data_IF_992119900945
#
_entry.id   IF_992119900945
#
_cell.length_a   1.000
_cell.length_b   1.000
_cell.length_c   1.000
_cell.angle_alpha   90.00
_cell.angle_beta   90.00
_cell.angle_gamma   90.00
#
_symmetry.space_group_name_H-M   'P 1'
#
loop_
_entity.id
_entity.type
_entity.pdbx_description
1 polymer ?
#
# COMPACT_ATOMS: atom_id res chain seq x y z
N UNK A 1 27.01 14.98 -4.01
CA UNK A 1 26.32 13.94 -2.79
C UNK A 1 25.68 12.86 -3.42
N UNK A 2 26.05 11.44 -3.64
CA UNK A 2 25.26 10.84 -4.17
C UNK A 2 24.55 9.98 -3.19
N UNK A 3 23.00 9.82 -3.90
CA UNK A 3 22.36 9.11 -2.42
C UNK A 3 22.20 8.44 -2.97
N UNK A 4 22.33 6.50 -2.54
CA UNK A 4 22.09 5.70 -2.08
C UNK A 4 21.30 5.01 -1.52
N UNK A 5 20.54 4.06 -2.52
CA UNK A 5 19.33 3.31 -1.31
C UNK A 5 19.77 2.03 -0.92
N UNK A 6 19.32 2.31 -0.18
CA UNK A 6 19.78 0.89 1.14
C UNK A 6 18.52 0.09 1.73
N UNK A 7 18.84 -1.45 1.13
CA UNK A 7 17.92 -2.27 1.26
C UNK A 7 18.02 -2.85 2.61
N UNK A 8 17.22 -3.31 3.33
CA UNK A 8 17.19 -3.91 4.41
C UNK A 8 18.35 -5.10 4.65
N UNK A 9 18.77 -6.03 3.12
CA UNK A 9 19.37 -6.83 2.87
C UNK A 9 20.82 -6.53 3.12
N UNK A 10 21.26 -5.06 2.93
CA UNK A 10 22.73 -4.57 3.51
C UNK A 10 22.73 -4.26 4.64
N UNK A 11 21.48 -3.85 5.12
CA UNK A 11 21.39 -3.36 6.39
C UNK A 11 22.06 -4.02 7.41
N UNK A 12 21.30 -5.30 7.73
CA UNK A 12 21.89 -6.55 8.56
C UNK A 12 23.42 -7.18 8.33
N UNK A 13 23.70 -6.78 7.48
CA UNK A 13 25.32 -7.14 7.22
C UNK A 13 26.70 -6.39 8.01
N UNK A 14 25.50 -5.30 8.37
CA UNK A 14 26.91 -3.89 9.23
C UNK A 14 26.88 -4.64 10.72
N UNK A 15 25.68 -5.60 11.16
CA UNK A 15 25.82 -6.08 12.66
C UNK A 15 25.95 -7.50 12.74
N UNK A 16 25.72 -8.29 11.29
CA UNK A 16 25.66 -9.70 11.28
C UNK A 16 26.52 -9.82 10.67
N UNK A 17 27.65 -10.95 10.73
CA UNK A 17 28.60 -11.37 9.54
C UNK A 17 27.85 -12.08 8.52
N UNK A 18 28.09 -11.37 7.26
CA UNK A 18 27.49 -12.50 6.32
C UNK A 18 28.84 -12.39 5.03
N UNK A 19 28.40 -13.16 4.08
CA UNK A 19 29.05 -12.44 2.44
C UNK A 19 28.74 -11.42 2.51
N UNK A 20 29.29 -10.53 2.10
CA UNK A 20 29.80 -9.59 1.62
C UNK A 20 29.61 -8.24 2.80
N UNK A 21 29.42 -8.93 4.35
CA UNK A 21 29.81 -7.60 5.16
C UNK A 21 30.76 -6.50 5.04
N UNK A 22 31.78 -7.33 4.51
CA UNK A 22 33.45 -6.26 4.49
C UNK A 22 32.60 -4.70 3.38
N UNK A 23 31.85 -4.75 2.71
CA UNK A 23 31.36 -4.22 1.19
C UNK A 23 30.61 -3.59 2.13
N UNK A 24 29.62 -4.26 2.63
CA UNK A 24 28.45 -3.29 2.89
C UNK A 24 28.64 -2.71 4.59
N UNK A 25 30.17 -2.87 5.12
CA UNK A 25 30.42 -2.14 6.44
C UNK A 25 31.35 -0.96 5.54
N UNK A 26 31.46 -0.83 4.50
CA UNK A 26 32.63 0.11 3.38
C UNK A 26 31.63 1.17 3.33
N UNK A 27 30.31 0.53 2.79
CA UNK A 27 29.11 1.61 2.76
C UNK A 27 28.58 2.54 3.79
N UNK A 28 28.51 1.22 5.14
CA UNK A 28 28.14 2.31 6.41
C UNK A 28 29.14 3.16 6.26
N UNK A 29 30.49 2.72 6.70
CA UNK A 29 31.75 3.99 6.54
C UNK A 29 31.37 5.27 6.10
N UNK A 30 31.22 5.04 4.58
CA UNK A 30 31.44 5.87 3.61
C UNK A 30 30.25 7.11 3.79
N UNK A 31 29.01 6.58 4.49
CA UNK A 31 27.98 7.39 4.65
C UNK A 31 27.95 8.37 6.33
N UNK A 32 28.47 7.40 7.20
CA UNK A 32 29.40 8.35 8.40
C UNK A 32 30.09 9.07 8.17
N UNK A 33 30.91 9.30 7.64
CA UNK A 33 32.04 9.91 6.58
C UNK A 33 31.42 11.15 6.08
N UNK A 34 29.84 11.03 5.72
CA UNK A 34 29.51 12.17 5.05
C UNK A 34 29.82 12.27 3.14
N UNK A 35 30.43 11.02 3.22
CA UNK A 35 30.97 10.88 1.85
C UNK A 35 29.36 10.37 0.74
N UNK A 36 28.43 9.72 1.24
CA UNK A 36 27.57 9.13 0.58
C UNK A 36 25.92 9.79 1.95
N UNK A 37 24.78 9.79 1.05
CA UNK A 37 23.43 9.88 1.27
C UNK A 37 22.68 8.79 1.32
N UNK A 38 22.18 8.18 2.42
CA UNK A 38 20.86 7.20 2.58
C UNK A 38 19.96 7.36 2.26
N UNK A 39 19.03 6.51 1.48
CA UNK A 39 17.91 6.71 1.15
C UNK A 39 17.19 5.46 1.74
N UNK A 40 16.16 5.09 2.41
CA UNK A 40 15.66 3.80 2.42
C UNK A 40 14.03 3.71 2.76
N UNK A 41 13.51 2.51 2.01
CA UNK A 41 11.98 2.48 2.15
C UNK A 41 11.47 2.83 3.90
N UNK A 42 10.68 3.27 3.88
CA UNK A 42 9.90 3.22 4.93
C UNK A 42 9.67 2.16 5.92
N UNK A 43 9.77 0.82 5.66
CA UNK A 43 9.94 -0.76 5.72
C UNK A 43 10.61 -1.19 6.08
N UNK A 44 12.13 -0.45 5.40
CA UNK A 44 13.43 -1.12 6.18
C UNK A 44 13.57 -1.39 7.52
N UNK A 45 13.16 -0.93 8.36
CA UNK A 45 13.30 -1.12 10.05
C UNK A 45 12.04 -2.65 10.39
N UNK A 46 11.18 -2.76 9.83
CA UNK A 46 10.33 -3.89 9.97
C UNK A 46 10.86 -5.40 9.09
N UNK A 47 11.12 -4.91 8.21
CA UNK A 47 12.19 -6.00 7.33
C UNK A 47 13.20 -6.24 8.04
N UNK A 48 14.39 -5.04 8.55
CA UNK A 48 15.34 -5.18 9.24
C UNK A 48 15.04 -6.76 10.48
N UNK A 49 14.11 -5.89 11.08
CA UNK A 49 13.50 -6.75 12.30
C UNK A 49 12.75 -7.82 12.55
N UNK A 50 12.50 -8.51 10.97
CA UNK A 50 12.18 -9.72 10.89
C UNK A 50 13.16 -10.62 10.54
N UNK A 51 14.34 -9.59 9.57
CA UNK A 51 15.61 -10.48 9.90
C UNK A 51 16.05 -11.01 11.07
N UNK A 52 16.35 -10.10 12.21
CA UNK A 52 16.76 -10.32 12.70
C UNK A 52 16.22 -11.27 13.81
N UNK A 53 14.82 -11.11 14.17
CA UNK A 53 13.88 -11.88 14.58
C UNK A 53 14.46 -13.60 14.00
N UNK A 54 14.32 -13.92 13.06
CA UNK A 54 14.05 -15.01 12.67
C UNK A 54 15.76 -15.53 13.00
N UNK A 55 16.92 -14.67 12.75
CA UNK A 55 18.52 -15.24 12.91
C UNK A 55 18.24 -15.51 14.96
N UNK A 56 17.72 -14.34 15.20
CA UNK A 56 17.34 -14.96 16.73
C UNK A 56 16.81 -16.69 16.74
N UNK A 57 15.83 -16.87 16.27
CA UNK A 57 14.76 -18.11 16.71
C UNK A 57 15.40 -19.26 15.58
N UNK A 58 15.95 -18.92 14.62
CA UNK A 58 16.50 -20.41 13.70
C UNK A 58 17.91 -20.40 13.11
N UNK A 59 18.92 -19.86 13.53
CA UNK A 59 20.33 -19.32 13.16
C UNK A 59 21.68 -19.30 14.71
N UNK A 60 20.46 -19.02 16.25
CA UNK A 60 21.17 -19.00 17.17
C UNK A 60 21.84 -17.30 17.61
N UNK A 61 21.61 -16.55 17.02
CA UNK A 61 21.40 -15.25 17.41
C UNK A 61 20.69 -15.12 18.97
N UNK A 62 21.88 -14.75 19.71
CA UNK A 62 21.73 -14.46 21.07
C UNK A 62 20.38 -13.13 21.29
N UNK A 63 19.83 -13.28 22.39
CA UNK A 63 18.31 -12.56 22.86
C UNK A 63 19.27 -11.01 22.91
N UNK A 64 20.14 -10.85 24.21
CA UNK A 64 21.21 -9.91 24.07
C UNK A 64 21.45 -9.05 22.73
N UNK A 65 22.20 -9.74 21.83
CA UNK A 65 22.95 -9.37 20.78
C UNK A 65 21.76 -8.80 19.75
N UNK A 66 20.73 -9.97 19.67
CA UNK A 66 19.78 -9.15 18.93
C UNK A 66 18.94 -7.82 19.29
N UNK A 67 18.99 -7.59 20.68
CA UNK A 67 18.26 -6.48 21.44
C UNK A 67 19.47 -5.31 20.79
N UNK A 68 20.50 -5.47 20.82
CA UNK A 68 21.31 -4.75 21.10
C UNK A 68 21.94 -4.31 19.21
N UNK A 69 21.41 -5.23 18.61
CA UNK A 69 21.31 -4.86 16.81
C UNK A 69 20.41 -3.55 16.68
N UNK A 70 19.40 -3.77 17.19
CA UNK A 70 17.89 -3.47 16.47
C UNK A 70 17.46 -2.08 17.73
N UNK A 71 18.59 -1.60 18.82
CA UNK A 71 18.34 -0.90 19.21
C UNK A 71 19.57 0.34 18.32
N UNK A 72 20.79 -0.54 18.31
CA UNK A 72 22.17 0.23 17.24
C UNK A 72 21.24 0.76 15.96
N UNK A 73 20.72 -0.24 14.97
CA UNK A 73 19.95 0.32 13.95
C UNK A 73 18.81 1.35 14.00
N UNK A 74 18.23 1.66 15.08
CA UNK A 74 17.30 3.10 15.43
C UNK A 74 18.42 3.92 15.59
N UNK A 75 19.62 4.04 16.44
CA UNK A 75 20.30 5.35 16.20
C UNK A 75 20.98 5.61 15.31
N UNK A 76 21.32 4.53 13.85
CA UNK A 76 21.55 4.81 12.70
C UNK A 76 20.73 5.88 11.58
N UNK A 77 19.51 6.55 11.96
CA UNK A 77 18.69 7.03 11.55
C UNK A 77 19.14 7.47 10.26
N UNK A 78 19.25 6.25 8.99
CA UNK A 78 19.15 6.65 7.41
C UNK A 78 18.10 7.90 7.51
N UNK A 79 18.61 8.88 6.81
CA UNK A 79 17.50 10.09 6.24
C UNK A 79 16.46 9.12 5.54
N UNK A 80 15.35 8.86 5.81
CA UNK A 80 14.52 8.25 5.70
C UNK A 80 13.66 9.27 4.46
N UNK A 81 14.46 9.06 3.08
CA UNK A 81 13.37 9.89 1.97
C UNK A 81 12.57 8.92 1.77
N UNK A 82 11.79 9.45 2.46
CA UNK A 82 10.22 8.86 2.01
C UNK A 82 9.61 7.97 0.78
N UNK A 83 10.73 6.65 0.62
CA UNK A 83 9.75 6.12 -0.94
C UNK A 83 8.58 5.67 0.07
N UNK A 84 7.37 6.39 0.07
CA UNK A 84 6.28 5.91 0.59
C UNK A 84 5.48 4.91 -0.43
N UNK A 85 5.72 4.18 0.63
CA UNK A 85 4.88 2.53 0.28
C UNK A 85 3.11 2.71 0.37
N UNK A 86 3.08 2.80 -0.83
CA UNK A 86 1.55 2.67 -1.33
C UNK A 86 0.73 1.48 -0.76
N UNK A 87 0.70 1.23 0.72
CA UNK A 87 0.65 -0.41 0.74
C UNK A 87 -0.96 -0.11 1.85
N UNK A 88 -1.03 1.24 2.69
CA UNK A 88 -2.22 0.76 3.11
C UNK A 88 -3.85 0.81 2.85
N UNK A 89 -4.19 0.95 1.71
CA UNK A 89 -5.54 0.89 1.14
C UNK A 89 -5.40 -0.19 0.81
N UNK A 90 -4.11 -1.20 0.42
CA UNK A 90 -4.32 -2.36 -0.59
C UNK A 90 -4.74 -3.73 0.67
N UNK A 91 -3.82 -3.67 1.80
CA UNK A 91 -3.76 -5.33 2.43
C UNK A 91 -5.08 -5.24 3.36
N UNK A 92 -6.04 -3.96 3.49
CA UNK A 92 -7.52 -4.21 3.92
C UNK A 92 -8.43 -4.44 2.91
N UNK A 93 -8.12 -4.18 1.82
CA UNK A 93 -9.00 -4.60 1.12
C UNK A 93 -8.87 -5.99 0.73
N UNK A 94 -7.80 -6.60 0.58
CA UNK A 94 -7.17 -8.06 0.26
C UNK A 94 -7.82 -8.79 1.28
N UNK A 95 -7.45 -8.73 2.56
CA UNK A 95 -7.82 -9.12 4.09
C UNK A 95 -9.10 -9.30 4.09
N UNK A 96 -10.43 -8.01 3.80
CA UNK A 96 -11.95 -8.10 3.40
C UNK A 96 -12.16 -8.68 2.57
N UNK A 97 -11.57 -8.91 1.61
CA UNK A 97 -11.61 -9.55 0.12
C UNK A 97 -12.05 -11.31 0.41
N UNK A 98 -10.28 -11.29 1.01
CA UNK A 98 -10.67 -13.10 1.37
C UNK A 98 -11.83 -13.58 2.56
N UNK A 99 -11.83 -12.42 3.19
CA UNK A 99 -12.93 -13.36 4.23
C UNK A 99 -14.18 -12.98 4.01
N UNK A 100 -14.44 -12.21 2.75
CA UNK A 100 -15.57 -12.63 2.75
C UNK A 100 -15.97 -13.36 1.18
N UNK A 101 -14.90 -13.17 0.53
CA UNK A 101 -15.30 -13.92 -0.79
C UNK A 101 -14.95 -15.09 -0.28
N UNK A 102 -14.23 -16.02 0.15
CA UNK A 102 -14.19 -17.44 0.67
C UNK A 102 -14.88 -18.28 1.23
N UNK A 103 -16.01 -17.44 2.36
CA UNK A 103 -17.06 -18.26 2.53
C UNK A 103 -18.50 -18.66 1.77
N UNK A 104 -18.18 -17.73 0.76
CA UNK A 104 -19.33 -17.56 -0.11
C UNK A 104 -19.22 -18.18 -1.42
N UNK A 105 -17.86 -18.44 -1.89
CA UNK A 105 -17.52 -19.70 -2.71
C UNK A 105 -17.64 -20.92 -1.75
N UNK A 106 -17.34 -21.26 -0.64
CA UNK A 106 -17.76 -22.33 0.15
C UNK A 106 -19.47 -22.90 0.10
N UNK A 107 -20.07 -21.95 0.27
CA UNK A 107 -21.44 -21.87 0.21
C UNK A 107 -22.15 -22.31 -1.09
N UNK A 108 -21.92 -21.85 -1.77
CA UNK A 108 -22.07 -22.21 -3.27
C UNK A 108 -21.48 -23.81 -3.39
N UNK A 109 -20.35 -23.76 -3.27
CA UNK A 109 -19.49 -24.92 -3.26
C UNK A 109 -20.58 -26.22 -2.76
N UNK A 110 -20.83 -25.48 -1.94
CA UNK A 110 -21.90 -26.44 -0.58
C UNK A 110 -23.44 -26.89 -1.70
N UNK A 111 -24.14 -25.92 -1.92
CA UNK A 111 -25.52 -25.51 -1.99
C UNK A 111 -25.43 -26.59 -3.50
N UNK A 112 -24.26 -26.65 -4.48
CA UNK A 112 -24.22 -27.14 -5.67
C UNK A 112 -24.07 -29.13 -6.00
N UNK A 113 -23.32 -28.72 -4.42
CA UNK A 113 -23.06 -30.13 -3.75
C UNK A 113 -23.92 -30.93 -3.28
N UNK A 114 -24.71 -30.13 -2.73
CA UNK A 114 -26.49 -30.45 -2.16
C UNK A 114 -27.30 -30.82 -2.71
N UNK A 115 -27.57 -30.05 -3.95
CA UNK A 115 -28.17 -30.18 -4.84
C UNK A 115 -28.39 -31.20 -6.28
N UNK A 116 -26.78 -31.48 -5.83
CA UNK A 116 -26.20 -32.23 -6.90
C UNK A 116 -26.74 -34.07 -6.07
N UNK A 117 -26.21 -34.24 -4.81
CA UNK A 117 -26.36 -35.34 -4.07
C UNK A 117 -28.28 -35.37 -4.04
N UNK A 118 -29.45 -34.68 -3.72
CA UNK A 118 -30.26 -34.84 -3.96
C UNK A 118 -31.12 -35.12 -5.36
N UNK A 119 -30.72 -34.50 -6.46
CA UNK A 119 -30.47 -35.06 -7.62
C UNK A 119 -30.25 -36.54 -7.63
N UNK A 120 -29.71 -36.83 -7.65
CA UNK A 120 -29.18 -38.45 -7.54
C UNK A 120 -29.97 -39.73 -7.01
N UNK A 121 -29.86 -39.09 -5.56
CA UNK A 121 -31.03 -39.22 -5.04
C UNK A 121 -32.50 -39.76 -5.58
N UNK A 122 -32.63 -38.98 -6.23
CA UNK A 122 -34.21 -39.06 -7.07
C UNK A 122 -34.64 -39.71 -7.99
N UNK A 123 -32.87 -39.57 -8.62
CA UNK A 123 -33.07 -40.72 -9.62
C UNK A 123 -33.12 -42.04 -9.51
N UNK A 124 -32.32 -42.43 -8.36
CA UNK A 124 -32.11 -43.67 -7.87
C UNK A 124 -33.02 -44.07 -7.04
N UNK A 125 -34.29 -43.60 -6.51
CA UNK A 125 -35.23 -44.06 -6.12
C UNK A 125 -37.23 -44.14 -7.22
N UNK A 126 -36.68 -43.72 -8.29
CA UNK A 126 -38.09 -43.60 -9.16
C UNK A 126 -39.09 -43.36 -8.67
N UNK A 127 -39.49 -42.05 -7.76
CA UNK A 127 -40.37 -41.85 -7.02
C UNK A 127 -40.94 -40.27 -7.36
N UNK A 128 -40.68 -39.58 -8.33
CA UNK A 128 -40.62 -37.88 -8.94
C UNK A 128 -40.80 -38.20 -9.93
N UNK A 129 -42.25 -36.87 -9.94
CA UNK A 129 -42.29 -36.19 -11.38
C UNK A 129 -41.10 -35.87 -11.82
N UNK A 130 -40.55 -35.82 -12.90
CA UNK A 130 -39.53 -35.03 -13.83
C UNK A 130 -39.63 -33.61 -13.61
N UNK A 131 -40.80 -32.79 -13.49
CA UNK A 131 -41.10 -31.57 -13.89
C UNK A 131 -40.72 -30.99 -12.68
N UNK A 132 -41.21 -31.79 -11.23
CA UNK A 132 -40.64 -31.17 -9.36
C UNK A 132 -39.19 -31.17 -9.24
N UNK A 133 -38.88 -31.85 -9.96
CA UNK A 133 -36.97 -31.82 -9.45
C UNK A 133 -36.66 -30.91 -10.79
N UNK A 134 -36.77 -31.16 -12.22
CA UNK A 134 -36.21 -30.07 -12.75
C UNK A 134 -36.89 -28.47 -12.19
N UNK A 135 -37.53 -28.18 -11.72
CA UNK A 135 -38.16 -27.08 -11.12
C UNK A 135 -37.22 -26.73 -10.04
N UNK A 136 -37.23 -27.56 -8.94
CA UNK A 136 -36.15 -27.11 -7.99
C UNK A 136 -34.18 -26.84 -8.33
N UNK A 137 -34.28 -27.59 -9.41
CA UNK A 137 -32.87 -27.77 -10.08
C UNK A 137 -33.04 -26.35 -10.60
N UNK A 138 -33.71 -25.34 -11.32
CA UNK A 138 -33.98 -24.21 -11.87
C UNK A 138 -33.53 -23.42 -10.56
N UNK A 139 -34.69 -23.09 -10.06
CA UNK A 139 -34.50 -22.49 -8.36
C UNK A 139 -33.25 -22.16 -8.16
N UNK A 140 -32.21 -23.38 -7.63
CA UNK A 140 -31.24 -23.53 -6.78
C UNK A 140 -30.18 -23.22 -7.52
N UNK A 141 -29.95 -23.28 -9.23
CA UNK A 141 -29.58 -22.65 -9.84
C UNK A 141 -29.59 -21.41 -10.26
N UNK A 142 -30.33 -20.80 -10.60
CA UNK A 142 -30.91 -19.10 -11.07
C UNK A 142 -30.69 -18.58 -9.95
N UNK A 143 -30.87 -18.75 -8.80
CA UNK A 143 -30.99 -17.37 -7.50
C UNK A 143 -29.33 -17.67 -6.88
N UNK A 144 -28.52 -18.50 -6.92
CA UNK A 144 -27.40 -18.15 -6.60
C UNK A 144 -26.62 -17.40 -7.80
N UNK A 145 -27.21 -17.69 -8.90
CA UNK A 145 -26.76 -16.81 -10.20
C UNK A 145 -26.68 -15.44 -10.64
N UNK A 146 -28.28 -15.15 -9.86
CA UNK A 146 -28.86 -13.69 -9.68
C UNK A 146 -28.28 -13.29 -8.99
N UNK A 147 -27.81 -13.41 -7.36
CA UNK A 147 -27.07 -12.96 -6.23
C UNK A 147 -25.40 -12.62 -6.62
N UNK A 148 -24.89 -13.47 -7.65
CA UNK A 148 -23.71 -13.21 -8.18
C UNK A 148 -23.54 -11.98 -9.21
N UNK A 149 -25.01 -12.06 -9.95
CA UNK A 149 -24.87 -10.81 -11.09
C UNK A 149 -24.88 -9.12 -10.17
N UNK A 150 -25.64 -9.64 -8.87
CA UNK A 150 -25.78 -8.19 -8.42
C UNK A 150 -24.77 -8.06 -7.33
N UNK A 151 -24.09 -9.09 -7.28
CA UNK A 151 -23.03 -8.55 -5.81
C UNK A 151 -21.79 -8.41 -6.82
N UNK A 152 -21.91 -8.94 -7.92
CA UNK A 152 -20.47 -8.73 -8.39
C UNK A 152 -20.57 -7.77 -9.32
N UNK A 153 -21.49 -7.29 -9.74
CA UNK A 153 -21.78 -5.66 -10.40
C UNK A 153 -21.21 -4.52 -9.59
N UNK A 154 -21.88 -4.53 -8.04
CA UNK A 154 -21.79 -3.78 -6.85
C UNK A 154 -19.79 -3.64 -6.83
N UNK A 155 -19.46 -4.86 -6.54
CA UNK A 155 -17.82 -5.17 -6.45
C UNK A 155 -17.21 -4.46 -7.41
N UNK A 156 -17.22 -4.78 -8.48
CA UNK A 156 -16.53 -4.08 -9.84
C UNK A 156 -16.59 -3.20 -10.23
N UNK A 157 -17.63 -1.97 -9.64
CA UNK A 157 -17.56 -0.54 -9.28
C UNK A 157 -16.87 0.01 -8.14
N UNK A 158 -16.46 -0.56 -7.09
CA UNK A 158 -15.56 -0.40 -6.00
C UNK A 158 -14.12 -0.57 -6.39
N UNK A 159 -13.86 -1.82 -6.85
CA UNK A 159 -12.57 -2.12 -7.49
C UNK A 159 -12.26 -1.34 -8.70
N UNK A 160 -13.19 -0.91 -9.50
CA UNK A 160 -13.23 0.47 -10.58
C UNK A 160 -12.33 1.47 -9.89
N UNK A 161 -13.20 2.39 -8.77
CA UNK A 161 -12.99 3.24 -7.89
C UNK A 161 -11.47 2.90 -7.34
N UNK A 162 -11.10 2.07 -6.55
CA UNK A 162 -9.95 1.47 -5.97
C UNK A 162 -8.63 1.04 -6.99
N UNK A 163 -9.01 0.69 -8.08
CA UNK A 163 -8.25 1.28 -9.05
C UNK A 163 -7.53 2.69 -9.60
N UNK A 164 -8.55 3.33 -9.73
CA UNK A 164 -8.51 4.82 -10.24
C UNK A 164 -7.78 5.69 -8.78
N UNK A 165 -7.85 5.22 -8.08
CA UNK A 165 -7.14 5.55 -7.32
C UNK A 165 -5.72 5.53 -6.81
N UNK A 166 -5.06 4.50 -7.64
CA UNK A 166 -3.35 3.98 -7.49
C UNK A 166 -2.36 4.69 -8.83
N UNK A 167 -4.02 5.89 -9.54
CA UNK A 167 -2.42 6.28 -10.65
C UNK A 167 -1.96 7.51 -10.47
N UNK A 168 -2.04 7.98 -8.86
CA UNK A 168 -1.62 9.54 -8.37
C UNK A 168 0.18 9.21 -7.98
N UNK A 169 0.64 10.02 -9.39
CA UNK A 169 2.12 10.11 -8.74
C UNK A 169 2.57 11.35 -8.46
N UNK A 170 3.27 11.74 -7.62
CA UNK A 170 3.68 13.31 -7.50
C UNK A 170 5.64 13.00 -7.62
N UNK A 171 6.05 13.67 -8.19
CA UNK A 171 7.72 13.52 -8.94
C UNK A 171 8.26 14.65 -8.49
N UNK A 172 9.10 14.95 -7.37
CA UNK A 172 9.38 16.45 -7.37
C UNK A 172 11.18 17.04 -8.23
N UNK A 173 11.26 17.90 -8.96
CA UNK A 173 12.75 18.18 -9.23
C UNK A 173 12.87 19.53 -8.87
N UNK A 174 14.27 20.19 -9.20
CA UNK A 174 14.81 20.79 -8.67
C UNK A 174 14.06 22.10 -9.51
N UNK A 175 13.20 22.35 -10.50
CA UNK A 175 13.17 23.40 -11.16
C UNK A 175 11.33 23.31 -11.40
N UNK A 176 10.98 22.14 -10.22
CA UNK A 176 9.05 22.21 -10.56
C UNK A 176 9.16 20.42 -10.16
N UNK A 177 7.72 20.29 -10.41
CA UNK A 177 7.20 19.00 -10.04
C UNK A 177 6.20 18.24 -11.33
N UNK A 178 6.16 16.94 -11.89
CA UNK A 178 5.28 16.23 -12.19
C UNK A 178 4.08 15.75 -11.14
N UNK A 179 2.42 15.66 -11.67
CA UNK A 179 1.43 15.13 -10.92
C UNK A 179 1.08 14.22 -12.13
N UNK A 180 0.94 13.08 -12.12
CA UNK A 180 0.54 12.09 -12.71
C UNK A 180 -1.17 11.99 -12.21
N UNK A 181 -2.27 11.85 -13.04
CA UNK A 181 -3.35 11.58 -12.35
C UNK A 181 -4.27 11.06 -13.50
N UNK A 182 -4.66 10.10 -12.80
CA UNK A 182 -5.88 9.38 -14.38
C UNK A 182 -5.30 8.92 -15.85
N UNK A 183 -3.84 8.74 -15.67
CA UNK A 183 -3.12 8.73 -16.58
C UNK A 183 -2.38 9.70 -17.64
N UNK A 184 -3.08 11.06 -17.39
CA UNK A 184 -2.49 12.20 -17.78
C UNK A 184 -1.26 12.60 -17.14
N UNK A 185 -0.19 12.78 -17.19
CA UNK A 185 0.84 13.64 -16.57
C UNK A 185 0.97 15.10 -17.00
N UNK A 186 0.99 15.91 -15.80
CA UNK A 186 0.65 17.68 -15.69
C UNK A 186 2.13 18.07 -15.01
N UNK A 187 3.14 18.89 -16.07
CA UNK A 187 3.95 19.40 -15.49
C UNK A 187 4.03 20.80 -14.50
N UNK A 188 4.34 21.34 -13.79
CA UNK A 188 4.68 22.84 -13.34
C UNK A 188 5.89 23.47 -12.82
N UNK A 189 6.98 24.28 -13.43
CA UNK A 189 7.47 24.74 -12.88
C UNK A 189 7.33 25.65 -11.46
N UNK A 190 8.30 26.02 -11.07
CA UNK A 190 8.23 26.31 -9.67
C UNK A 190 7.83 27.99 -9.82
N UNK A 191 8.21 28.39 -10.70
CA UNK A 191 8.41 30.19 -11.75
C UNK A 191 7.06 30.08 -11.93
N UNK A 192 6.19 29.32 -12.51
CA UNK A 192 4.88 28.65 -13.20
C UNK A 192 3.80 29.24 -11.85
N UNK A 193 4.36 28.75 -10.70
CA UNK A 193 3.08 28.94 -9.34
C UNK A 193 2.78 30.32 -9.65
N UNK A 194 1.37 30.39 -9.32
CA UNK A 194 0.54 31.84 -9.52
C UNK A 194 0.47 32.03 -8.14
N UNK A 195 -0.43 30.90 -7.97
CA UNK A 195 -1.11 30.27 -6.55
C UNK A 195 -1.20 29.48 -5.81
N UNK A 196 -1.24 29.09 -4.36
CA UNK A 196 -1.12 27.67 -3.77
C UNK A 196 -2.56 27.88 -3.28
N UNK A 197 -3.64 27.29 -3.85
CA UNK A 197 -4.78 27.12 -2.67
C UNK A 197 -4.60 25.65 -1.66
N UNK A 198 -5.08 26.28 -0.32
CA UNK A 198 -4.54 25.56 1.29
C UNK A 198 -6.11 25.11 1.57
N UNK A 199 -6.08 23.78 2.34
CA UNK A 199 -7.44 23.18 2.43
C UNK A 199 -7.17 23.05 3.90
N UNK A 200 -8.21 23.04 5.50
CA UNK A 200 -7.84 22.70 6.53
C UNK A 200 -7.84 21.14 6.55
N UNK A 201 -6.97 20.70 7.05
CA UNK A 201 -7.67 19.47 7.17
C UNK A 201 -7.52 18.79 8.75
N UNK A 202 -8.41 18.57 9.05
CA UNK A 202 -8.27 17.78 10.98
C UNK A 202 -8.14 16.66 10.96
N UNK A 203 -6.75 16.65 11.83
CA UNK A 203 -6.08 15.04 11.54
C UNK A 203 -6.28 14.65 13.25
N UNK A 204 -6.94 13.64 13.12
CA UNK A 204 -7.78 12.49 14.42
C UNK A 204 -6.49 11.45 14.55
N UNK A 205 -5.74 12.00 15.96
CA UNK A 205 -4.77 10.59 15.91
C UNK A 205 -5.51 9.96 17.69
N UNK A 206 -5.47 8.71 17.66
CA UNK A 206 -5.63 8.43 18.77
C UNK A 206 -4.39 8.68 20.30
N UNK A 207 -3.09 9.27 19.66
CA UNK A 207 -2.51 9.10 20.44
C UNK A 207 -2.34 10.93 20.69
N UNK A 208 -2.44 11.54 19.66
CA UNK A 208 -2.56 13.05 19.62
C UNK A 208 -3.49 13.75 19.55
N UNK A 209 -3.62 15.21 20.18
CA UNK A 209 -4.88 15.91 20.43
C UNK A 209 -4.91 16.06 18.92
N UNK A 210 -6.36 16.64 18.50
CA UNK A 210 -7.06 16.70 17.53
C UNK A 210 -5.73 18.05 16.83
N UNK A 211 -5.48 18.23 15.55
CA UNK A 211 -4.53 18.98 14.95
C UNK A 211 -5.25 19.56 13.52
N UNK A 212 -5.88 20.81 13.48
CA UNK A 212 -5.83 21.10 12.28
C UNK A 212 -4.30 21.76 11.34
N UNK A 213 -4.19 21.15 9.96
CA UNK A 213 -2.85 20.91 9.31
C UNK A 213 -3.34 21.85 7.96
N UNK A 214 -2.89 22.52 7.75
CA UNK A 214 -2.85 23.38 6.12
C UNK A 214 -2.65 22.72 5.42
N UNK A 215 -2.73 22.46 4.44
CA UNK A 215 -2.59 21.08 3.25
C UNK A 215 -2.61 21.41 1.61
N UNK A 216 -2.11 21.18 0.77
CA UNK A 216 -2.22 21.94 -0.61
C UNK A 216 -3.26 21.43 -1.25
N UNK A 217 -4.41 22.05 -1.92
CA UNK A 217 -4.82 21.57 -2.92
C UNK A 217 -5.71 21.39 -3.75
N UNK A 218 -4.92 22.66 -4.46
CA UNK A 218 -4.70 23.07 -5.87
C UNK A 218 -3.48 23.89 -6.20
N UNK A 219 -2.66 24.15 -6.97
CA UNK A 219 -1.75 25.13 -7.63
C UNK A 219 -2.12 25.65 -9.12
N UNK A 220 -2.31 26.94 -8.63
CA UNK A 220 -2.76 27.73 -10.29
C UNK A 220 -1.90 28.22 -10.92
N UNK A 221 -1.53 27.67 -11.86
CA UNK A 221 -0.58 28.08 -13.00
C UNK A 221 -0.55 29.49 -13.79
N UNK A 222 0.39 30.19 -13.70
CA UNK A 222 0.47 31.62 -14.68
C UNK A 222 -0.27 31.62 -15.88
N UNK A 223 -0.56 30.60 -16.41
CA UNK A 223 -1.28 29.87 -17.68
C UNK A 223 -2.88 29.55 -17.25
N UNK A 224 -3.15 29.80 -16.35
CA UNK A 224 -4.69 29.79 -15.68
C UNK A 224 -5.12 28.64 -15.76
N UNK A 225 -3.72 27.02 -15.87
CA UNK A 225 -4.04 25.70 -16.02
C UNK A 225 -4.00 25.75 -14.44
N UNK A 226 -5.56 24.82 -13.69
CA UNK A 226 -5.18 24.20 -12.13
C UNK A 226 -4.83 22.77 -11.72
N UNK A 227 -3.89 22.49 -11.10
CA UNK A 227 -3.36 20.99 -10.80
C UNK A 227 -3.97 21.01 -9.49
N UNK A 228 -5.06 20.07 -9.01
CA UNK A 228 -5.46 19.59 -8.09
C UNK A 228 -5.01 18.18 -7.62
N UNK A 229 -4.34 18.71 -6.61
CA UNK A 229 -4.02 17.77 -5.93
C UNK A 229 -4.69 16.62 -4.74
N UNK A 230 -4.21 15.44 -5.21
CA UNK A 230 -5.31 14.13 -4.77
C UNK A 230 -5.22 14.18 -2.50
N UNK A 231 -6.15 14.04 -2.47
CA UNK A 231 -5.82 14.04 -0.85
C UNK A 231 -5.27 12.53 0.10
N UNK A 232 -5.02 11.69 -1.31
CA UNK A 232 -4.70 10.35 -0.92
C UNK A 232 -3.06 10.46 -0.90
N UNK A 233 -2.45 11.74 -1.53
CA UNK A 233 -0.96 12.24 -1.32
C UNK A 233 -0.50 12.50 0.43
N UNK A 234 0.39 12.52 0.85
CA UNK A 234 1.20 13.29 2.05
C UNK A 234 1.09 14.46 1.57
N UNK A 235 -0.18 15.30 1.86
CA UNK A 235 -0.49 16.61 1.39
C UNK A 235 0.50 17.41 2.93
N UNK A 236 0.54 16.96 3.89
CA UNK A 236 1.25 17.23 4.58
C UNK A 236 2.99 18.14 4.19
N UNK A 237 3.86 16.93 3.94
CA UNK A 237 5.24 17.25 3.42
C UNK A 237 5.03 17.34 1.84
N UNK A 238 4.02 17.59 0.90
CA UNK A 238 4.25 17.75 -0.55
C UNK A 238 3.97 19.47 0.07
N UNK A 239 2.95 19.95 1.00
CA UNK A 239 2.99 21.35 1.59
C UNK A 239 4.22 21.92 2.11
N UNK A 240 5.40 21.51 2.65
CA UNK A 240 6.42 21.44 3.05
C UNK A 240 7.24 21.72 1.87
N UNK A 241 7.75 20.58 1.63
CA UNK A 241 8.20 20.52 -0.05
C UNK A 241 7.83 22.01 -1.57
N UNK A 242 6.67 22.10 -1.40
CA UNK A 242 6.29 23.15 -2.60
C UNK A 242 6.57 24.50 -1.95
N UNK A 243 6.54 24.30 -0.69
CA UNK A 243 6.77 25.73 -0.14
C UNK A 243 8.43 26.42 -0.21
N UNK A 244 9.01 25.34 0.88
CA UNK A 244 10.73 25.41 0.61
C UNK A 244 10.82 25.48 -0.94
N UNK A 245 10.61 24.80 -1.90
CA UNK A 245 11.27 25.34 -3.41
C UNK A 245 10.50 26.24 -4.13
N UNK A 246 9.65 26.88 -4.16
CA UNK A 246 8.64 27.83 -3.99
C UNK A 246 9.21 29.19 -3.96
N UNK A 247 9.73 29.10 -2.36
CA UNK A 247 9.80 30.31 -1.18
C UNK A 247 8.50 31.08 -0.88
N UNK A 248 7.62 30.40 -0.82
CA UNK A 248 6.26 31.03 -0.72
C UNK A 248 6.13 30.53 1.13
#
# INVERSE_FOLDING_TARGET
MDNLVVDSSVAVKWFVVEPYSTEACRILDAYQNGLLSFLAPDLINAEFGNIIWKKHLFQGLAASDAQDILDKMQNLHPDLGELRSTHRPAIFGILLFGLVLIPFILVVIASVFFTFNTFVSLFTENKGSLFDAVGKFLICLVAPSLILTLAGGFWLSDVRKWLKTRTVKLRIYQNGFTYESQGQTQACRWSEIKNINFRFIEISSKVVPRRKVKVIRSVDKTDGQVINIAETLNLIKITEIIKSASGK
#
